data_IF_089807461904
#
_entry.id   IF_089807461904
#
_cell.length_a   1.000
_cell.length_b   1.000
_cell.length_c   1.000
_cell.angle_alpha   90.00
_cell.angle_beta   90.00
_cell.angle_gamma   90.00
#
_symmetry.space_group_name_H-M   'P 1'
#
loop_
_entity.id
_entity.type
_entity.pdbx_description
1 polymer ?
#
# COMPACT_ATOMS: atom_id res chain seq x y z
N UNK A 1 -5.03 -28.97 7.72
CA UNK A 1 -4.60 -28.19 8.60
C UNK A 1 -3.38 -27.73 7.85
N UNK A 2 -3.34 -25.91 8.42
CA UNK A 2 -1.82 -25.19 7.84
C UNK A 2 -1.15 -25.61 9.40
N UNK A 3 0.01 -26.52 8.99
CA UNK A 3 1.06 -26.00 10.73
C UNK A 3 1.43 -24.98 11.72
N UNK A 4 0.73 -24.80 12.25
CA UNK A 4 0.74 -24.02 13.48
C UNK A 4 2.11 -24.30 14.21
N UNK A 5 3.15 -23.31 13.61
CA UNK A 5 4.29 -22.80 14.97
C UNK A 5 3.95 -22.68 16.20
N UNK A 6 4.77 -22.47 17.82
CA UNK A 6 4.75 -22.31 18.59
C UNK A 6 6.27 -21.10 19.20
N UNK A 7 6.00 -20.19 19.27
CA UNK A 7 7.16 -19.27 19.59
C UNK A 7 7.31 -18.09 20.93
N UNK A 8 8.55 -18.71 21.62
CA UNK A 8 8.53 -17.59 22.61
C UNK A 8 8.88 -16.45 22.17
N UNK A 9 8.99 -15.33 22.40
CA UNK A 9 9.19 -14.21 22.40
C UNK A 9 9.20 -13.00 23.70
N UNK A 10 10.72 -12.18 23.47
CA UNK A 10 10.86 -11.40 24.16
C UNK A 10 10.58 -10.09 24.13
N UNK A 11 9.97 -9.37 24.33
CA UNK A 11 9.60 -7.94 24.00
C UNK A 11 10.28 -7.01 25.39
N UNK A 12 10.79 -5.91 24.88
CA UNK A 12 10.79 -4.72 25.93
C UNK A 12 9.76 -4.34 26.33
N UNK A 13 10.08 -3.65 27.77
CA UNK A 13 8.92 -3.55 28.64
C UNK A 13 7.68 -2.28 27.80
N UNK A 14 8.27 -1.43 27.53
CA UNK A 14 7.59 -0.24 26.20
C UNK A 14 6.51 -1.24 25.42
N UNK A 15 7.32 -2.21 24.20
CA UNK A 15 6.66 -3.04 23.44
C UNK A 15 5.19 -4.10 24.67
N UNK A 16 5.61 -4.78 25.34
CA UNK A 16 4.88 -5.37 26.32
C UNK A 16 3.48 -4.24 26.83
N UNK A 17 3.86 -3.47 26.85
CA UNK A 17 3.00 -2.42 27.56
C UNK A 17 2.06 -2.26 26.86
N UNK A 18 2.36 -1.60 25.24
CA UNK A 18 1.63 -1.18 24.02
C UNK A 18 0.93 -2.65 23.84
N UNK A 19 1.61 -4.16 23.83
CA UNK A 19 0.32 -5.18 23.50
C UNK A 19 -0.52 -5.12 24.61
N UNK A 20 -0.45 -5.19 25.73
CA UNK A 20 -1.40 -5.09 26.72
C UNK A 20 -2.35 -4.40 26.58
N UNK A 21 -2.17 -3.09 26.34
CA UNK A 21 -3.23 -2.00 26.06
C UNK A 21 -4.41 -2.14 24.84
N UNK A 22 -3.48 -2.53 23.94
CA UNK A 22 -4.37 -3.05 22.60
C UNK A 22 -4.96 -4.15 22.83
N UNK A 23 -4.45 -5.31 23.35
CA UNK A 23 -5.63 -6.52 24.16
C UNK A 23 -7.01 -5.94 25.22
N UNK A 24 -6.24 -4.56 25.95
CA UNK A 24 -7.59 -4.03 27.10
C UNK A 24 -8.33 -3.27 26.00
N UNK A 25 -8.02 -2.51 25.27
CA UNK A 25 -8.57 -1.86 24.07
C UNK A 25 -9.88 -2.68 23.92
N UNK A 26 -9.65 -3.93 23.66
CA UNK A 26 -11.16 -4.99 23.48
C UNK A 26 -11.13 -5.47 21.93
N UNK A 27 -10.03 -4.56 21.04
CA UNK A 27 -10.03 -5.45 19.88
C UNK A 27 -8.47 -6.88 19.56
N UNK A 28 -9.05 -7.53 20.92
CA UNK A 28 -8.21 -8.95 20.69
C UNK A 28 -8.47 -9.98 22.13
N UNK A 29 -8.50 -10.61 22.08
CA UNK A 29 -8.60 -11.60 23.06
C UNK A 29 -7.48 -11.99 23.76
N UNK A 30 -6.22 -12.29 22.91
CA UNK A 30 -4.71 -12.26 23.90
C UNK A 30 -3.77 -11.54 22.64
N UNK A 31 -2.45 -11.49 23.60
CA UNK A 31 -1.50 -10.62 23.03
C UNK A 31 -1.28 -11.94 21.91
N UNK A 32 -0.86 -12.74 22.21
CA UNK A 32 -1.01 -14.06 21.09
C UNK A 32 -1.41 -13.99 19.64
N UNK A 33 -2.78 -13.39 20.27
CA UNK A 33 -3.97 -13.23 18.67
C UNK A 33 -3.18 -11.94 17.90
N UNK A 34 -3.12 -10.69 18.52
CA UNK A 34 -2.71 -9.32 18.18
C UNK A 34 -1.27 -9.54 17.40
N UNK A 35 -0.30 -10.01 18.50
CA UNK A 35 1.13 -10.02 17.66
C UNK A 35 0.83 -11.39 16.54
N UNK A 36 0.11 -11.91 16.29
CA UNK A 36 0.11 -13.20 14.81
C UNK A 36 -0.50 -12.09 13.75
N UNK A 37 -1.38 -10.92 14.11
CA UNK A 37 -2.15 -9.98 13.13
C UNK A 37 -1.37 -9.28 12.87
N UNK A 38 -0.42 -8.69 13.36
CA UNK A 38 0.82 -7.51 13.24
C UNK A 38 1.57 -8.36 12.13
N UNK A 39 2.36 -9.40 13.06
CA UNK A 39 3.46 -10.62 11.82
C UNK A 39 2.57 -10.70 10.60
N UNK A 40 1.49 -10.90 10.67
CA UNK A 40 0.87 -11.24 9.43
C UNK A 40 0.23 -10.21 8.22
N UNK A 41 0.26 -9.31 8.58
CA UNK A 41 -0.17 -7.89 8.18
C UNK A 41 1.34 -7.78 7.79
N UNK A 42 2.12 -7.54 8.76
CA UNK A 42 3.77 -7.21 7.98
C UNK A 42 4.53 -8.23 7.00
N UNK A 43 3.97 -9.67 7.05
CA UNK A 43 4.27 -10.49 5.85
C UNK A 43 3.43 -10.08 4.65
N UNK A 44 2.04 -9.83 4.48
CA UNK A 44 1.53 -9.72 3.35
C UNK A 44 2.12 -8.50 2.84
N UNK A 45 2.27 -7.21 3.46
CA UNK A 45 2.58 -5.63 2.90
C UNK A 45 4.13 -6.16 2.06
N UNK A 46 5.45 -7.22 3.04
CA UNK A 46 6.55 -7.41 2.21
C UNK A 46 6.66 -8.01 1.37
N UNK A 47 4.97 -9.53 0.77
CA UNK A 47 5.52 -9.83 -0.24
C UNK A 47 4.44 -9.07 -1.39
N UNK A 48 4.08 -8.17 -1.06
CA UNK A 48 3.11 -7.55 -2.15
C UNK A 48 4.15 -6.23 -2.31
N UNK A 49 5.14 -6.11 -1.50
CA UNK A 49 6.31 -4.59 -2.51
C UNK A 49 6.69 -5.06 -3.41
N UNK A 50 7.22 -6.28 -3.58
CA UNK A 50 8.30 -6.97 -5.01
C UNK A 50 7.00 -6.55 -5.86
N UNK A 51 6.47 -7.09 -6.22
CA UNK A 51 5.11 -6.95 -7.29
C UNK A 51 4.78 -5.62 -7.27
N UNK A 52 4.42 -4.74 -6.31
CA UNK A 52 4.19 -3.31 -6.85
C UNK A 52 5.70 -2.69 -7.10
N UNK A 53 7.31 -2.70 -6.87
CA UNK A 53 8.03 -2.17 -7.27
C UNK A 53 7.85 -2.42 -8.93
N UNK A 54 8.44 -3.60 -8.96
CA UNK A 54 8.17 -4.30 -10.45
C UNK A 54 6.87 -3.53 -11.46
N UNK A 55 5.79 -3.49 -11.11
CA UNK A 55 4.88 -2.69 -11.72
C UNK A 55 5.03 -1.15 -11.85
N UNK A 56 5.78 -0.78 -10.56
CA UNK A 56 6.45 0.22 -11.23
C UNK A 56 7.47 0.68 -12.19
N UNK A 57 8.02 -0.30 -11.84
CA UNK A 57 9.46 -0.48 -12.94
C UNK A 57 8.86 -0.58 -14.20
N UNK A 58 7.97 -0.89 -14.66
CA UNK A 58 7.56 -1.31 -15.63
C UNK A 58 6.45 -0.10 -16.39
N UNK A 59 5.57 1.10 -15.45
CA UNK A 59 4.95 2.09 -15.78
C UNK A 59 5.93 2.76 -16.14
N UNK A 60 7.14 3.49 -15.25
CA UNK A 60 8.30 4.27 -15.36
C UNK A 60 8.67 3.55 -16.88
N UNK A 61 9.05 2.69 -17.13
CA UNK A 61 9.97 2.27 -18.75
C UNK A 61 9.20 2.74 -20.04
N UNK A 62 7.77 2.39 -19.55
CA UNK A 62 6.62 2.41 -20.58
C UNK A 62 6.70 4.40 -20.67
N UNK A 63 6.62 4.91 -19.80
CA UNK A 63 6.55 6.53 -19.56
C UNK A 63 7.46 7.31 -20.59
N UNK A 64 8.73 6.63 -19.85
CA UNK A 64 9.53 6.71 -20.64
C UNK A 64 10.04 7.01 -22.47
N UNK A 65 9.40 5.40 -22.31
CA UNK A 65 9.24 5.18 -24.39
C UNK A 65 8.66 6.11 -24.58
N UNK A 66 7.46 6.43 -23.98
CA UNK A 66 6.38 7.38 -24.78
C UNK A 66 6.56 8.41 -24.63
N UNK A 67 7.17 9.08 -23.70
CA UNK A 67 8.40 10.89 -23.98
C UNK A 67 9.28 10.58 -25.02
N UNK A 68 10.38 9.67 -24.75
CA UNK A 68 11.31 9.68 -26.36
C UNK A 68 10.43 9.88 -27.49
N UNK A 69 9.39 8.83 -27.67
CA UNK A 69 8.43 8.88 -29.03
C UNK A 69 7.55 10.00 -29.55
N UNK A 70 7.41 10.97 -28.66
CA UNK A 70 6.98 12.43 -28.26
C UNK A 70 5.31 11.64 -28.25
N UNK A 71 4.79 11.18 -27.83
CA UNK A 71 3.18 10.95 -27.15
C UNK A 71 2.93 11.57 -25.73
N UNK A 72 3.84 12.45 -25.67
CA UNK A 72 3.52 13.06 -24.41
C UNK A 72 2.73 14.43 -24.91
N UNK A 73 1.85 14.58 -24.13
CA UNK A 73 1.19 15.95 -23.98
C UNK A 73 1.10 16.44 -22.95
N UNK A 74 1.18 18.32 -23.10
CA UNK A 74 1.12 18.84 -21.70
C UNK A 74 -0.28 18.46 -20.77
N UNK A 75 0.02 19.25 -19.64
CA UNK A 75 -0.83 18.56 -18.98
C UNK A 75 -2.55 19.05 -18.80
N UNK A 76 -2.34 20.39 -19.26
CA UNK A 76 -3.68 20.65 -19.65
C UNK A 76 -4.50 20.45 -20.52
N UNK A 77 -3.76 20.23 -22.29
CA UNK A 77 -4.07 19.64 -23.11
C UNK A 77 -5.06 18.20 -22.49
N UNK A 78 -3.90 17.05 -21.87
CA UNK A 78 -4.54 16.28 -21.38
C UNK A 78 -5.72 15.69 -20.90
N UNK A 79 -5.66 16.51 -19.37
CA UNK A 79 -7.28 17.46 -18.87
C UNK A 79 -8.16 17.36 -19.52
N UNK A 80 -7.84 18.49 -20.60
CA UNK A 80 -9.16 18.83 -21.62
C UNK A 80 -9.56 17.79 -22.04
N UNK A 81 -9.09 16.95 -23.06
CA UNK A 81 -8.97 15.96 -23.50
C UNK A 81 -10.04 14.28 -22.75
N UNK A 82 -9.22 14.30 -21.64
CA UNK A 82 -10.15 13.23 -20.47
C UNK A 82 -11.60 13.72 -20.54
N UNK A 83 -11.78 15.46 -20.06
CA UNK A 83 -12.84 15.81 -19.48
C UNK A 83 -13.91 15.37 -20.68
N UNK A 84 -13.35 15.91 -22.29
CA UNK A 84 -14.29 15.72 -22.94
C UNK A 84 -14.59 14.23 -23.44
N UNK A 85 -14.28 13.65 -23.22
CA UNK A 85 -14.29 11.98 -23.01
C UNK A 85 -15.45 11.53 -22.05
N UNK A 86 -15.20 12.14 -21.05
CA UNK A 86 -15.90 11.24 -20.00
C UNK A 86 -17.12 12.39 -19.58
N UNK A 87 -17.31 13.44 -20.60
CA UNK A 87 -18.70 14.48 -20.88
C UNK A 87 -18.89 15.29 -19.46
N UNK A 88 -17.51 15.69 -18.74
CA UNK A 88 -17.37 16.47 -17.66
C UNK A 88 -17.50 18.22 -18.20
N UNK A 89 -17.53 19.17 -17.17
CA UNK A 89 -17.18 20.43 -17.92
C UNK A 89 -15.85 20.85 -17.82
N UNK A 90 -15.17 21.54 -18.94
CA UNK A 90 -13.89 21.96 -19.16
C UNK A 90 -13.83 22.99 -17.64
N UNK A 91 -12.83 23.10 -16.52
CA UNK A 91 -12.71 24.16 -15.74
C UNK A 91 -11.85 25.52 -16.76
N UNK A 92 -12.62 26.02 -16.53
CA UNK A 92 -12.17 27.38 -17.45
C UNK A 92 -11.18 28.44 -16.39
N UNK A 93 -10.10 27.79 -16.95
CA UNK A 93 -9.03 28.46 -16.13
C UNK A 93 -8.94 30.14 -16.43
N UNK A 94 -9.00 30.83 -15.29
CA UNK A 94 -8.71 31.84 -15.17
C UNK A 94 -6.83 32.43 -15.44
#
# INVERSE_FOLDING_TARGET
>A
MKPVGQMTLTLTSELEAFVREEVRRGAYASSSEYIRELVRERYRRQRDRAARLEALDDALARGLADAEAGRAAPLDEAFRRLRAELGLPNESGE
#
